data_IF_510809679933
#
_entry.id   IF_510809679933
#
_cell.length_a   1.000
_cell.length_b   1.000
_cell.length_c   1.000
_cell.angle_alpha   90.00
_cell.angle_beta   90.00
_cell.angle_gamma   90.00
#
_symmetry.space_group_name_H-M   'P 1'
#
loop_
_entity.id
_entity.type
_entity.pdbx_description
1 polymer ?
#
# COMPACT_ATOMS: atom_id res chain seq x y z
N UNK A 1 -22.60 -19.01 -17.62
CA UNK A 1 -23.03 -18.02 -17.47
C UNK A 1 -22.77 -17.46 -16.11
N UNK A 2 -21.63 -17.49 -15.51
CA UNK A 2 -21.01 -16.53 -14.86
C UNK A 2 -20.97 -14.90 -14.92
N UNK A 3 -21.66 -14.46 -15.04
CA UNK A 3 -21.62 -12.89 -15.38
C UNK A 3 -22.40 -12.19 -14.92
N UNK A 4 -21.92 -10.77 -13.86
CA UNK A 4 -22.85 -9.76 -13.62
C UNK A 4 -23.99 -10.14 -12.37
N UNK A 5 -23.38 -10.75 -10.89
CA UNK A 5 -23.91 -10.16 -9.77
C UNK A 5 -23.28 -9.50 -8.94
N UNK A 6 -22.65 -8.53 -9.54
CA UNK A 6 -21.71 -7.30 -9.18
C UNK A 6 -23.12 -6.46 -8.34
N UNK A 7 -23.35 -7.04 -7.25
CA UNK A 7 -24.37 -7.00 -5.92
C UNK A 7 -25.13 -5.24 -6.52
N UNK A 8 -26.28 -5.60 -6.50
CA UNK A 8 -26.94 -3.94 -6.28
C UNK A 8 -26.29 -3.00 -4.87
N UNK A 9 -26.07 -4.05 -3.81
CA UNK A 9 -24.95 -3.64 -3.32
C UNK A 9 -23.97 -2.41 -3.32
N UNK A 10 -22.98 -3.03 -4.04
CA UNK A 10 -21.63 -2.43 -4.17
C UNK A 10 -22.25 -1.24 -5.23
N UNK A 11 -22.86 -1.02 -6.57
CA UNK A 11 -23.29 -0.06 -6.75
C UNK A 11 -23.70 1.16 -5.96
N UNK A 12 -24.72 0.99 -4.93
CA UNK A 12 -25.03 2.18 -4.09
C UNK A 12 -24.38 2.43 -3.32
N UNK A 13 -23.29 1.68 -3.14
CA UNK A 13 -22.26 2.12 -2.02
C UNK A 13 -20.75 2.73 -2.93
N UNK A 14 -20.35 2.32 -4.19
CA UNK A 14 -19.98 3.09 -5.16
C UNK A 14 -20.58 4.91 -5.66
N UNK A 15 -22.09 4.43 -5.95
CA UNK A 15 -22.48 5.85 -5.55
C UNK A 15 -22.59 7.00 -4.78
N UNK A 16 -22.83 6.36 -3.08
CA UNK A 16 -22.41 6.82 -2.10
C UNK A 16 -20.99 7.69 -2.24
N UNK A 17 -20.39 6.83 -2.31
CA UNK A 17 -18.71 7.04 -2.31
C UNK A 17 -17.86 8.39 -3.13
N UNK A 18 -18.99 8.52 -4.18
CA UNK A 18 -18.66 9.39 -5.15
C UNK A 18 -19.29 10.90 -5.26
N UNK A 19 -20.44 10.84 -4.24
CA UNK A 19 -21.38 11.84 -3.66
C UNK A 19 -20.56 12.30 -2.61
N UNK A 20 -20.33 11.65 -1.48
CA UNK A 20 -19.03 11.80 -0.18
C UNK A 20 -17.96 12.79 -0.88
N UNK A 21 -17.35 12.27 -2.05
CA UNK A 21 -16.03 13.09 -2.40
C UNK A 21 -16.57 13.98 -3.38
N UNK A 22 -17.33 14.14 -3.48
CA UNK A 22 -17.82 14.88 -4.98
C UNK A 22 -17.15 14.93 -6.45
N UNK A 23 -17.40 14.02 -6.94
CA UNK A 23 -16.62 13.33 -7.92
C UNK A 23 -17.79 13.08 -8.68
N UNK A 24 -18.02 14.05 -9.54
CA UNK A 24 -18.95 14.08 -10.35
C UNK A 24 -19.05 13.85 -12.36
N UNK A 25 -17.69 13.49 -12.27
CA UNK A 25 -17.27 13.04 -13.60
C UNK A 25 -16.04 12.26 -13.98
N UNK A 26 -16.02 11.55 -14.77
CA UNK A 26 -15.15 10.65 -14.28
C UNK A 26 -13.47 11.14 -14.53
N UNK A 27 -13.12 12.50 -15.18
CA UNK A 27 -11.92 13.33 -15.18
C UNK A 27 -11.45 13.38 -13.49
N UNK A 28 -13.01 13.95 -13.16
CA UNK A 28 -12.53 14.65 -11.43
C UNK A 28 -12.16 12.83 -10.62
N UNK A 29 -12.96 11.79 -11.06
CA UNK A 29 -12.54 10.73 -10.24
C UNK A 29 -11.20 9.81 -11.07
N UNK A 30 -10.93 10.36 -12.01
CA UNK A 30 -9.45 10.13 -12.49
C UNK A 30 -8.30 10.54 -11.69
N UNK A 31 -8.26 12.35 -11.96
CA UNK A 31 -7.59 13.24 -11.14
C UNK A 31 -7.90 12.88 -9.73
N UNK A 32 -8.50 12.44 -8.85
CA UNK A 32 -8.72 12.25 -7.29
C UNK A 32 -7.90 11.06 -7.19
N UNK A 33 -8.27 9.57 -8.06
CA UNK A 33 -7.40 8.89 -8.24
C UNK A 33 -5.53 8.50 -7.63
N UNK A 34 -5.48 9.70 -9.14
CA UNK A 34 -3.70 10.09 -9.48
C UNK A 34 -3.21 10.64 -8.42
N UNK A 35 -4.23 12.09 -7.73
CA UNK A 35 -3.78 12.52 -6.10
C UNK A 35 -3.96 11.47 -5.30
N UNK A 36 -5.15 10.97 -4.88
CA UNK A 36 -4.50 9.53 -3.95
C UNK A 36 -3.29 8.99 -3.71
N UNK A 37 -3.06 8.24 -5.36
CA UNK A 37 -2.15 7.50 -5.71
C UNK A 37 -0.98 8.52 -5.36
N UNK A 38 -0.19 9.34 -5.53
CA UNK A 38 0.45 10.53 -5.04
C UNK A 38 0.95 10.36 -4.01
N UNK A 39 0.20 10.38 -3.22
CA UNK A 39 0.28 10.50 -1.69
C UNK A 39 0.39 9.33 -1.31
N UNK A 40 0.15 8.10 -1.63
CA UNK A 40 0.58 6.60 -1.11
C UNK A 40 2.32 6.78 -1.64
N UNK A 41 3.27 7.28 -2.34
CA UNK A 41 4.32 7.69 -3.13
C UNK A 41 5.15 8.34 -1.99
N UNK A 42 3.90 9.48 -1.84
CA UNK A 42 5.15 10.31 -0.78
C UNK A 42 5.15 9.90 0.75
N UNK A 43 3.98 9.01 1.22
CA UNK A 43 4.02 8.46 2.48
C UNK A 43 5.58 7.55 2.48
N UNK A 44 5.55 6.52 1.37
CA UNK A 44 6.62 5.82 1.14
C UNK A 44 7.75 6.51 0.93
N UNK A 45 8.13 7.36 0.38
CA UNK A 45 9.06 7.45 0.27
C UNK A 45 9.82 8.71 1.61
N UNK A 46 8.66 9.22 2.36
CA UNK A 46 9.29 9.98 3.80
C UNK A 46 9.53 8.78 5.07
N UNK A 47 8.89 7.48 5.07
CA UNK A 47 8.97 6.45 5.66
C UNK A 47 10.29 5.85 5.25
N UNK A 48 10.54 5.03 3.82
CA UNK A 48 11.79 4.53 3.59
C UNK A 48 12.88 5.32 4.50
N UNK A 49 13.58 6.41 4.49
CA UNK A 49 14.56 6.74 5.35
C UNK A 49 14.62 6.55 6.85
N UNK A 50 13.12 6.24 7.43
CA UNK A 50 13.20 6.45 8.98
C UNK A 50 13.68 4.60 9.19
N UNK A 51 12.78 3.76 8.16
CA UNK A 51 13.27 2.42 8.39
C UNK A 51 14.48 1.94 8.19
N UNK A 52 15.53 2.92 7.22
CA UNK A 52 16.85 2.21 7.03
C UNK A 52 17.27 2.68 8.21
N UNK A 53 17.16 3.70 8.24
CA UNK A 53 18.22 4.25 9.99
C UNK A 53 17.81 3.41 10.99
N UNK A 54 16.26 3.16 11.22
CA UNK A 54 16.35 1.85 12.05
C UNK A 54 17.07 0.54 12.04
N UNK A 55 17.30 -0.14 10.81
CA UNK A 55 18.15 -0.88 10.24
C UNK A 55 19.65 -0.87 10.93
N UNK A 56 19.86 0.64 10.83
CA UNK A 56 21.37 0.80 10.82
C UNK A 56 21.72 0.75 12.47
N UNK A 57 20.83 1.36 13.03
CA UNK A 57 20.64 1.11 14.42
C UNK A 57 20.50 0.08 14.78
N UNK A 58 19.62 -0.93 14.47
CA UNK A 58 19.64 -2.21 14.44
C UNK A 58 21.06 -3.16 14.33
N UNK A 59 21.38 -3.19 13.57
CA UNK A 59 23.01 -3.56 13.15
C UNK A 59 23.96 -3.17 14.13
N UNK A 60 23.83 -1.58 14.59
CA UNK A 60 24.65 -1.11 15.27
C UNK A 60 24.60 -2.01 16.58
N UNK A 61 23.57 -2.02 17.26
CA UNK A 61 23.55 -2.63 18.64
C UNK A 61 23.38 -4.26 18.55
N UNK A 62 23.57 -4.59 17.42
CA UNK A 62 24.01 -5.92 16.89
C UNK A 62 25.43 -6.17 17.49
N UNK A 63 25.99 -5.30 16.92
CA UNK A 63 27.36 -5.29 16.78
C UNK A 63 28.43 -4.91 18.12
N UNK A 64 27.23 -4.45 18.80
CA UNK A 64 27.53 -3.51 20.57
C UNK A 64 27.70 -4.83 20.70
N UNK A 65 26.50 -5.48 21.17
CA UNK A 65 26.23 -6.94 22.23
C UNK A 65 26.92 -7.84 21.61
N UNK A 66 27.59 -8.17 20.68
CA UNK A 66 28.31 -9.01 20.37
C UNK A 66 29.87 -8.54 20.67
N UNK A 67 30.09 -7.33 20.66
CA UNK A 67 31.51 -6.66 21.60
C UNK A 67 31.56 -7.31 22.86
N UNK A 68 30.98 -6.55 23.69
CA UNK A 68 30.48 -7.10 25.29
C UNK A 68 30.58 -8.35 25.26
N UNK A 69 29.55 -9.53 24.34
CA UNK A 69 29.48 -10.93 25.19
C UNK A 69 30.88 -11.34 24.66
N UNK A 70 31.58 -11.06 24.28
CA UNK A 70 32.77 -11.77 23.64
C UNK A 70 34.31 -11.11 23.72
N UNK A 71 34.02 -10.24 24.60
CA UNK A 71 35.29 -9.07 24.71
C UNK A 71 36.13 -10.04 25.89
N UNK A 72 35.28 -11.28 27.41
CA UNK A 72 36.36 -11.50 27.99
C UNK A 72 37.33 -12.49 27.32
N UNK A 73 36.36 -13.65 26.05
CA UNK A 73 36.99 -14.72 25.29
C UNK A 73 38.01 -14.16 24.70
N UNK A 74 37.92 -12.98 23.99
CA UNK A 74 39.23 -12.21 23.26
C UNK A 74 40.07 -11.97 24.17
N UNK A 75 39.87 -11.21 25.45
CA UNK A 75 40.67 -11.19 26.60
C UNK A 75 41.53 -12.23 26.80
N UNK A 76 41.33 -13.43 26.76
CA UNK A 76 41.76 -14.81 27.46
C UNK A 76 42.64 -15.10 25.91
N UNK A 77 42.22 -14.53 24.85
CA UNK A 77 42.98 -15.12 23.71
C UNK A 77 44.12 -14.48 23.61
N UNK A 78 44.23 -12.85 23.98
CA UNK A 78 44.92 -12.07 23.64
C UNK A 78 45.98 -12.59 25.03
N UNK A 79 45.86 -12.95 25.86
CA UNK A 79 46.76 -13.14 27.17
C UNK A 79 47.57 -14.61 26.53
N UNK A 80 47.04 -15.28 25.48
CA UNK A 80 48.24 -16.86 25.54
C UNK A 80 49.33 -16.27 25.20
N UNK A 81 50.47 -16.45 25.51
CA UNK A 81 51.42 -16.28 24.93
C UNK A 81 51.95 -17.38 23.91
N UNK A 82 51.63 -18.37 24.08
CA UNK A 82 52.39 -19.59 23.58
C UNK A 82 52.00 -19.83 22.55
N UNK A 83 51.95 -20.26 21.00
CA UNK A 83 51.62 -20.50 19.49
C UNK A 83 50.00 -21.71 19.78
N UNK A 84 50.63 -22.36 19.78
CA UNK A 84 49.92 -24.13 20.12
C UNK A 84 48.68 -23.99 21.02
N UNK A 85 49.22 -23.70 22.02
CA UNK A 85 48.16 -23.22 22.90
C UNK A 85 47.07 -21.93 22.46
N UNK A 86 47.32 -21.30 21.59
CA UNK A 86 46.39 -20.12 21.22
C UNK A 86 46.05 -20.68 19.91
N UNK A 87 46.95 -21.54 19.15
CA UNK A 87 45.30 -21.74 17.65
C UNK A 87 44.37 -23.23 18.70
N UNK A 88 44.85 -23.59 19.20
CA UNK A 88 44.01 -24.85 20.44
C UNK A 88 42.57 -24.03 20.89
N UNK A 89 42.78 -22.73 21.16
CA UNK A 89 42.19 -21.54 21.83
C UNK A 89 41.12 -21.38 20.38
N UNK A 90 41.76 -20.79 19.77
CA UNK A 90 41.37 -20.24 18.52
C UNK A 90 40.03 -21.21 17.67
N UNK A 91 40.37 -22.17 17.93
CA UNK A 91 39.41 -23.31 17.06
C UNK A 91 38.54 -23.62 17.74
N UNK A 92 38.68 -23.69 19.01
CA UNK A 92 37.53 -23.79 20.30
C UNK A 92 36.60 -22.66 20.09
N UNK A 93 37.01 -20.69 20.45
CA UNK A 93 35.94 -20.08 20.42
C UNK A 93 36.28 -19.65 18.78
N UNK A 94 36.05 -20.12 18.14
CA UNK A 94 35.96 -19.58 16.79
C UNK A 94 35.00 -18.52 16.25
N UNK A 95 34.04 -19.09 16.55
CA UNK A 95 32.69 -18.61 16.40
C UNK A 95 32.50 -16.82 16.82
N UNK A 96 33.07 -17.05 18.28
CA UNK A 96 32.91 -15.92 19.52
C UNK A 96 34.18 -14.74 18.89
N UNK A 97 35.35 -15.27 19.00
CA UNK A 97 36.50 -14.39 18.19
C UNK A 97 36.05 -13.67 17.12
N UNK A 98 35.16 -14.33 15.81
CA UNK A 98 34.87 -13.99 14.73
C UNK A 98 33.92 -12.85 15.02
N UNK A 99 32.89 -13.01 15.61
CA UNK A 99 31.83 -12.13 16.13
C UNK A 99 32.68 -10.60 16.26
N UNK A 100 33.48 -11.01 17.39
CA UNK A 100 34.20 -9.76 18.38
C UNK A 100 35.05 -9.11 17.05
N UNK A 101 36.02 -10.13 16.31
CA UNK A 101 36.54 -8.90 15.18
C UNK A 101 35.77 -8.64 14.37
N UNK A 102 34.20 -9.20 13.73
CA UNK A 102 33.32 -8.80 13.21
C UNK A 102 33.00 -7.19 13.89
N UNK A 103 32.55 -7.10 15.58
CA UNK A 103 32.11 -5.89 15.40
C UNK A 103 33.32 -4.30 15.67
N UNK A 104 34.88 -5.31 16.10
CA UNK A 104 35.84 -4.62 15.93
C UNK A 104 35.83 -3.59 14.52
N UNK A 105 36.03 -4.79 13.57
CA UNK A 105 35.88 -3.82 12.36
C UNK A 105 34.58 -3.18 11.63
N UNK A 106 33.79 -3.30 12.28
CA UNK A 106 32.18 -2.43 12.10
C UNK A 106 32.59 -1.03 13.24
N UNK A 107 33.06 -1.19 14.41
CA UNK A 107 33.18 -0.04 14.50
C UNK A 107 34.29 0.89 14.38
N UNK A 108 35.31 0.38 13.83
CA UNK A 108 36.73 1.26 12.85
C UNK A 108 35.59 2.37 11.56
N UNK A 109 34.92 1.22 10.99
CA UNK A 109 34.08 2.23 9.81
C UNK A 109 33.51 3.03 10.17
N UNK A 110 32.17 2.71 11.01
CA UNK A 110 31.33 3.40 11.16
C UNK A 110 31.43 4.14 12.39
N UNK A 111 32.18 4.31 13.37
CA UNK A 111 31.76 5.18 14.62
C UNK A 111 33.74 6.19 14.35
N UNK A 112 34.70 5.86 13.52
CA UNK A 112 35.76 6.30 13.68
C UNK A 112 36.01 7.04 15.08
N UNK A 113 35.98 6.40 16.24
CA UNK A 113 36.20 6.81 17.64
C UNK A 113 35.36 7.41 18.32
N UNK A 114 34.18 7.99 17.75
CA UNK A 114 33.22 8.06 18.39
C UNK A 114 32.28 7.41 19.43
N UNK A 115 31.97 8.36 20.77
CA UNK A 115 31.45 7.53 21.76
C UNK A 115 30.00 6.68 21.63
N UNK A 116 29.71 5.71 21.56
CA UNK A 116 27.99 5.32 21.02
C UNK A 116 27.33 5.43 22.51
N UNK A 117 26.07 5.47 22.81
CA UNK A 117 25.34 5.13 24.05
C UNK A 117 24.23 4.39 23.96
N UNK A 118 24.42 2.68 23.68
CA UNK A 118 22.90 2.18 23.72
C UNK A 118 21.86 2.54 23.96
N UNK A 119 21.53 3.55 25.10
CA UNK A 119 20.51 4.18 25.77
C UNK A 119 19.65 4.87 25.04
N UNK A 120 20.55 5.73 24.11
CA UNK A 120 20.14 7.01 23.09
C UNK A 120 20.10 6.11 21.58
N UNK A 121 20.52 5.05 21.34
CA UNK A 121 20.75 4.51 20.30
C UNK A 121 19.08 3.23 20.62
N UNK A 122 18.89 3.21 21.91
CA UNK A 122 17.82 2.35 22.00
C UNK A 122 16.17 3.46 21.66
N UNK A 123 16.82 4.73 22.61
CA UNK A 123 16.12 5.77 22.68
C UNK A 123 15.51 5.89 20.74
N UNK A 124 16.52 6.26 19.92
CA UNK A 124 15.92 6.87 18.88
C UNK A 124 15.79 5.58 17.88
N UNK A 125 15.76 4.62 18.70
CA UNK A 125 14.98 3.31 17.87
C UNK A 125 13.25 3.37 18.00
N UNK A 126 13.01 3.37 19.22
CA UNK A 126 11.92 3.88 20.09
C UNK A 126 11.30 4.44 19.22
N UNK A 127 11.83 5.91 18.93
CA UNK A 127 10.86 7.26 18.42
C UNK A 127 10.93 6.72 16.73
N UNK A 128 11.57 6.03 16.33
CA UNK A 128 11.16 6.05 14.77
C UNK A 128 10.43 4.87 14.34
N UNK A 129 10.74 3.68 15.20
CA UNK A 129 9.47 2.49 15.07
C UNK A 129 8.10 2.96 15.38
N UNK A 130 7.47 4.22 16.52
CA UNK A 130 6.55 5.05 16.67
C UNK A 130 5.97 5.58 15.58
N UNK A 131 6.57 6.74 15.04
CA UNK A 131 6.85 7.68 13.66
C UNK A 131 6.50 6.66 12.60
N UNK A 132 7.55 5.15 12.53
CA UNK A 132 7.14 4.21 11.45
C UNK A 132 5.64 3.53 11.06
N UNK A 133 5.28 2.98 12.76
CA UNK A 133 4.09 2.91 12.69
C UNK A 133 2.40 3.96 12.29
N UNK A 134 2.89 5.00 12.51
CA UNK A 134 2.16 6.00 12.35
C UNK A 134 2.08 6.28 10.58
N UNK A 135 3.28 6.37 10.03
CA UNK A 135 3.26 6.17 8.41
C UNK A 135 3.11 4.91 8.06
N UNK A 136 2.89 3.68 8.06
CA UNK A 136 1.88 2.36 7.96
C UNK A 136 0.50 2.90 8.09
N UNK A 137 -0.15 3.19 9.02
CA UNK A 137 -1.47 3.47 9.61
C UNK A 137 -2.28 4.34 8.10
N UNK A 138 -1.48 5.34 8.16
CA UNK A 138 -1.75 6.52 7.34
C UNK A 138 -1.60 6.18 5.85
N UNK A 139 -0.79 5.51 5.44
CA UNK A 139 -0.61 4.54 4.00
C UNK A 139 -1.59 3.48 3.58
N UNK A 140 -1.68 2.46 5.08
CA UNK A 140 -2.95 1.84 4.86
C UNK A 140 -4.61 2.04 4.49
N UNK A 141 -4.59 3.73 5.17
CA UNK A 141 -5.88 4.08 4.88
C UNK A 141 -6.05 4.68 3.83
N UNK A 142 -4.57 5.61 2.94
CA UNK A 142 -4.63 5.83 1.20
C UNK A 142 -4.69 4.54 0.59
N UNK A 143 -3.82 3.49 0.99
CA UNK A 143 -4.21 2.21 -0.14
C UNK A 143 -5.52 1.50 -0.41
N UNK A 144 -6.49 1.86 1.26
CA UNK A 144 -8.17 1.48 1.02
C UNK A 144 -9.11 2.55 -0.02
N UNK A 145 -8.62 3.73 0.12
CA UNK A 145 -9.26 4.45 -0.92
C UNK A 145 -8.74 3.97 -2.02
N UNK A 146 -7.47 4.00 -2.27
CA UNK A 146 -7.13 4.28 -3.80
C UNK A 146 -7.43 2.65 -4.27
N UNK A 147 -7.41 1.37 -3.76
CA UNK A 147 -8.45 0.56 -4.17
C UNK A 147 -9.95 0.49 -4.16
N UNK A 148 -10.77 1.23 -3.80
CA UNK A 148 -12.12 1.73 -3.56
C UNK A 148 -12.14 2.42 -5.30
N UNK A 149 -11.02 3.54 -4.71
CA UNK A 149 -11.16 4.38 -6.60
C UNK A 149 -11.07 3.90 -7.64
N UNK A 150 -10.04 2.56 -7.62
CA UNK A 150 -10.16 1.69 -8.75
C UNK A 150 -10.97 0.86 -8.95
N UNK A 151 -11.77 0.08 -8.32
CA UNK A 151 -13.18 -0.60 -7.78
C UNK A 151 -14.47 0.07 -8.68
N UNK A 152 -14.48 1.27 -8.02
CA UNK A 152 -15.32 2.14 -8.65
C UNK A 152 -15.12 2.44 -10.44
N UNK A 153 -13.63 3.10 -10.13
CA UNK A 153 -13.77 3.06 -11.98
C UNK A 153 -13.68 2.23 -12.97
N UNK A 154 -13.29 1.15 -12.19
CA UNK A 154 -13.24 -0.34 -13.25
C UNK A 154 -14.72 -0.20 -13.72
N UNK A 155 -15.98 -0.44 -12.35
CA UNK A 155 -16.99 -0.49 -12.65
C UNK A 155 -17.77 0.15 -13.71
N UNK A 156 -17.52 1.41 -12.95
CA UNK A 156 -17.81 2.43 -14.37
C UNK A 156 -17.76 2.34 -15.84
N UNK A 157 -16.35 1.69 -15.92
CA UNK A 157 -16.11 1.58 -17.49
C UNK A 157 -17.07 0.63 -17.65
N UNK A 158 -17.69 -0.71 -16.89
CA UNK A 158 -18.71 -1.63 -17.21
C UNK A 158 -19.70 -1.19 -17.75
N UNK A 159 -20.40 0.17 -16.62
CA UNK A 159 -21.91 0.43 -16.27
C UNK A 159 -21.84 1.51 -17.44
N UNK A 160 -21.12 2.18 -17.97
CA UNK A 160 -20.87 3.44 -18.75
C UNK A 160 -19.69 3.39 -19.98
N UNK A 161 -19.89 3.10 -20.79
CA UNK A 161 -19.05 2.43 -21.72
C UNK A 161 -19.25 4.00 -22.31
N UNK A 162 -17.55 4.55 -22.68
CA UNK A 162 -17.12 5.30 -23.19
C UNK A 162 -17.73 6.15 -24.38
N UNK A 163 -18.36 5.61 -25.31
CA UNK A 163 -19.00 6.20 -26.44
C UNK A 163 -20.48 6.32 -25.77
N UNK A 164 -21.47 5.48 -25.55
CA UNK A 164 -22.60 5.98 -24.92
C UNK A 164 -22.41 6.89 -24.08
N UNK A 165 -21.49 7.07 -22.94
CA UNK A 165 -21.53 8.34 -21.78
C UNK A 165 -20.86 9.63 -22.64
N UNK A 166 -19.94 9.59 -23.33
CA UNK A 166 -19.99 10.88 -24.65
C UNK A 166 -21.54 11.15 -25.26
N UNK A 167 -22.14 10.54 -25.70
CA UNK A 167 -23.43 10.99 -26.61
C UNK A 167 -24.58 11.84 -25.29
N UNK A 168 -24.90 11.27 -24.39
CA UNK A 168 -25.33 11.80 -23.29
C UNK A 168 -24.76 12.85 -22.90
N UNK A 169 -24.03 14.13 -22.98
CA UNK A 169 -23.18 15.07 -22.82
C UNK A 169 -24.22 16.29 -23.98
N UNK A 170 -24.37 17.28 -23.07
CA UNK A 170 -24.61 18.10 -23.49
C UNK A 170 -23.66 18.72 -24.75
N UNK A 171 -23.46 19.72 -25.68
CA UNK A 171 -22.42 20.22 -26.16
C UNK A 171 -21.95 21.24 -25.08
N UNK A 172 -20.37 21.28 -24.95
CA UNK A 172 -19.91 21.78 -24.12
C UNK A 172 -19.65 21.58 -22.24
N UNK A 173 -20.20 20.80 -21.65
CA UNK A 173 -20.45 20.13 -20.98
C UNK A 173 -20.10 19.24 -20.67
N UNK A 174 -18.78 18.72 -19.79
CA UNK A 174 -18.54 17.67 -19.21
C UNK A 174 -19.56 16.24 -18.60
N UNK A 175 -19.78 15.51 -19.26
CA UNK A 175 -20.57 14.21 -18.93
C UNK A 175 -20.69 14.24 -17.66
N UNK A 176 -21.69 14.00 -16.75
CA UNK A 176 -22.15 13.92 -14.91
C UNK A 176 -22.03 12.42 -14.96
N UNK A 177 -21.16 11.62 -14.18
CA UNK A 177 -21.64 9.73 -13.49
C UNK A 177 -22.92 9.87 -13.46
N UNK A 178 -23.62 10.63 -12.50
CA UNK A 178 -25.04 10.29 -12.00
C UNK A 178 -26.07 10.87 -13.05
N UNK A 179 -25.96 11.63 -14.16
CA UNK A 179 -26.48 11.53 -15.49
C UNK A 179 -26.54 10.33 -16.15
N UNK A 180 -25.12 10.07 -16.47
CA UNK A 180 -25.54 8.36 -17.29
C UNK A 180 -25.81 7.38 -16.44
N UNK A 181 -25.92 7.30 -15.49
CA UNK A 181 -26.37 6.43 -14.54
C UNK A 181 -27.58 6.32 -14.60
N UNK A 182 -28.81 7.61 -14.13
CA UNK A 182 -29.74 7.66 -14.46
C UNK A 182 -30.26 7.52 -15.98
N UNK A 183 -30.03 7.47 -16.89
CA UNK A 183 -30.23 7.36 -18.46
C UNK A 183 -30.08 5.62 -18.81
N UNK A 184 -28.89 4.99 -17.65
CA UNK A 184 -28.85 3.83 -18.28
C UNK A 184 -30.07 3.16 -17.29
N UNK A 185 -29.97 3.59 -16.51
CA UNK A 185 -31.34 2.70 -15.27
C UNK A 185 -33.34 2.95 -16.04
N UNK A 186 -33.34 3.97 -16.40
CA UNK A 186 -34.43 4.67 -17.34
C UNK A 186 -34.62 3.26 -18.63
N UNK A 187 -32.97 3.31 -18.90
CA UNK A 187 -33.04 2.32 -20.68
C UNK A 187 -33.43 1.21 -20.43
N UNK A 188 -33.05 0.38 -18.83
CA UNK A 188 -33.43 -0.77 -18.69
C UNK A 188 -34.88 -0.97 -18.03
N UNK A 189 -35.46 0.06 -17.44
CA UNK A 189 -36.53 -0.28 -17.45
C UNK A 189 -37.90 -0.36 -18.72
N UNK A 190 -37.46 0.70 -19.91
CA UNK A 190 -38.56 0.30 -20.69
C UNK A 190 -38.40 -0.82 -21.32
N UNK A 191 -37.03 -1.91 -21.48
CA UNK A 191 -36.34 -2.34 -22.17
C UNK A 191 -37.23 -3.89 -21.18
N UNK A 192 -37.40 -3.72 -19.62
CA UNK A 192 -38.05 -4.67 -18.79
C UNK A 192 -39.78 -4.41 -19.22
N UNK A 193 -40.36 -3.07 -19.64
CA UNK A 193 -41.03 -3.01 -19.64
C UNK A 193 -42.02 -3.14 -20.84
N UNK A 194 -41.09 -3.71 -22.29
CA UNK A 194 -41.03 -4.19 -23.41
C UNK A 194 -41.21 -5.28 -23.41
N UNK A 195 -40.67 -6.36 -22.67
CA UNK A 195 -40.48 -7.71 -22.34
C UNK A 195 -41.75 -8.29 -21.46
N UNK A 196 -42.53 -7.57 -20.69
CA UNK A 196 -43.38 -7.54 -20.06
C UNK A 196 -45.33 -7.82 -20.95
N UNK A 197 -44.67 -6.92 -22.27
CA UNK A 197 -45.90 -7.07 -22.79
C UNK A 197 -46.36 -8.14 -23.57
N UNK A 198 -47.34 -8.61 -23.22
CA UNK A 198 -47.88 -9.84 -23.85
C UNK A 198 -48.06 -9.74 -25.47
N UNK A 199 -46.90 -10.67 -26.18
CA UNK A 199 -47.02 -10.71 -27.47
C UNK A 199 -48.48 -10.65 -28.17
N UNK A 200 -48.74 -9.54 -29.14
CA UNK A 200 -49.79 -8.98 -29.89
C UNK A 200 -50.14 -10.10 -30.49
N UNK A 201 -51.49 -10.85 -29.75
CA UNK A 201 -51.99 -11.62 -31.11
C UNK A 201 -52.65 -10.90 -32.37
N UNK A 202 -52.34 -12.09 -33.44
CA UNK A 202 -52.52 -11.72 -34.92
C UNK A 202 -54.00 -11.71 -35.01
N UNK A 203 -54.70 -11.75 -33.93
CA UNK A 203 -56.28 -11.94 -34.14
C UNK A 203 -56.30 -10.24 -34.37
N UNK A 204 -56.19 -9.36 -33.29
CA UNK A 204 -55.97 -8.01 -33.53
C UNK A 204 -55.41 -6.77 -34.15
N UNK A 205 -54.95 -7.25 -35.58
CA UNK A 205 -54.36 -6.89 -36.57
C UNK A 205 -55.82 -6.85 -38.03
N UNK A 206 -56.88 -7.33 -37.86
CA UNK A 206 -57.77 -8.08 -38.95
C UNK A 206 -59.03 -7.18 -38.46
N UNK A 207 -59.03 -6.29 -37.28
CA UNK A 207 -60.14 -5.73 -37.17
C UNK A 207 -59.81 -4.26 -37.24
N UNK A 208 -58.85 -3.61 -37.78
CA UNK A 208 -58.67 -2.39 -38.33
C UNK A 208 -58.48 -2.21 -39.51
N UNK A 209 -59.42 -2.93 -40.51
CA UNK A 209 -59.30 -2.99 -42.17
C UNK A 209 -61.09 -2.75 -42.26
#
# INVERSE_FOLDING_TARGET
LVGSEMCIRDSMDAIRYLREKELSTVESLDTYLDTVSGQAVSIRAEMKPKEKRMKEIDTMLSHIANFEAHKPVHAEYAAIRFKKPKEQFAAAHRDELDAYNAAVRYFKVHLEGTKYSTKKLNEERTQLAGEVAEYKERLSAVQEDVKILRDVRHWLNQVLPSEQYRQTAEPGKKPSIVEGLKGREQRIRQEQEKWQQPPRTQKQQDMEL
#
